data_IF_009446967175
#
_entry.id   IF_009446967175
#
_cell.length_a   1.000
_cell.length_b   1.000
_cell.length_c   1.000
_cell.angle_alpha   90.00
_cell.angle_beta   90.00
_cell.angle_gamma   90.00
#
_symmetry.space_group_name_H-M   'P 1'
#
loop_
_entity.id
_entity.type
_entity.pdbx_description
1 polymer ?
#
# COMPACT_ATOMS: atom_id res chain seq x y z
N UNK A 1 -3.31 -15.30 6.13
CA UNK A 1 -4.65 -14.21 5.73
C UNK A 1 -5.02 -14.65 4.10
N UNK A 2 -5.76 -14.84 3.62
CA UNK A 2 -6.11 -14.88 1.86
C UNK A 2 -6.11 -13.23 1.44
N UNK A 3 -5.00 -12.86 0.08
CA UNK A 3 -5.73 -11.97 -0.33
C UNK A 3 -7.02 -11.18 -0.79
N UNK A 4 -8.05 -12.36 -1.28
CA UNK A 4 -9.14 -12.31 -1.41
C UNK A 4 -9.70 -11.52 0.18
N UNK A 5 -9.48 -12.12 1.27
CA UNK A 5 -10.13 -11.36 2.59
C UNK A 5 -9.66 -9.98 3.08
N UNK A 6 -8.14 -9.36 2.72
CA UNK A 6 -7.33 -8.33 2.58
C UNK A 6 -8.34 -7.35 1.38
N UNK A 7 -8.54 -7.74 -0.08
CA UNK A 7 -9.32 -6.56 -0.52
C UNK A 7 -10.64 -6.43 0.02
N UNK A 8 -11.76 -7.24 0.45
CA UNK A 8 -12.64 -7.35 1.37
C UNK A 8 -12.24 -6.52 2.12
N UNK A 9 -11.33 -6.22 3.45
CA UNK A 9 -11.06 -5.32 4.33
C UNK A 9 -11.39 -4.07 3.88
N UNK A 10 -10.24 -4.21 3.11
CA UNK A 10 -9.85 -2.49 2.38
C UNK A 10 -11.30 -2.08 1.79
N UNK A 11 -11.84 -2.80 0.71
CA UNK A 11 -13.40 -2.10 0.40
C UNK A 11 -14.14 -1.81 1.80
N UNK A 12 -14.31 -2.93 2.48
CA UNK A 12 -15.19 -2.24 4.10
C UNK A 12 -14.40 -0.99 4.62
N UNK A 13 -12.61 -0.90 4.61
CA UNK A 13 -12.37 0.07 5.03
C UNK A 13 -12.94 1.75 4.41
N UNK A 14 -13.01 1.71 3.53
CA UNK A 14 -12.99 2.55 2.34
C UNK A 14 -14.93 2.78 1.93
N UNK A 15 -15.83 2.71 2.39
CA UNK A 15 -17.21 2.44 3.05
C UNK A 15 -17.16 3.07 3.45
N UNK A 16 -16.17 2.76 4.62
CA UNK A 16 -16.86 3.04 6.25
C UNK A 16 -16.04 4.84 6.21
N UNK A 17 -14.89 4.90 5.74
CA UNK A 17 -14.11 6.29 5.61
C UNK A 17 -15.00 6.99 4.62
N UNK A 18 -15.75 6.63 3.50
CA UNK A 18 -16.82 7.95 2.70
C UNK A 18 -18.08 7.77 3.67
N UNK A 19 -18.37 7.05 4.39
CA UNK A 19 -19.74 7.20 5.52
C UNK A 19 -18.90 8.18 6.22
N UNK A 20 -18.40 8.12 6.76
CA UNK A 20 -17.58 8.88 7.84
C UNK A 20 -17.18 10.11 7.57
N UNK A 21 -16.92 10.07 6.08
CA UNK A 21 -16.05 11.55 5.62
C UNK A 21 -17.65 12.44 5.75
N UNK A 22 -18.45 11.45 5.06
CA UNK A 22 -20.24 12.46 4.63
C UNK A 22 -20.76 13.23 6.10
N UNK A 23 -20.35 12.09 7.36
CA UNK A 23 -20.93 12.94 8.19
C UNK A 23 -20.06 14.11 8.78
N UNK A 24 -18.98 13.94 8.71
CA UNK A 24 -17.86 14.74 9.22
C UNK A 24 -18.47 16.09 8.31
N UNK A 25 -18.26 16.20 6.62
CA UNK A 25 -18.11 16.98 5.81
C UNK A 25 -19.75 17.89 6.23
N UNK A 26 -21.03 17.17 6.48
CA UNK A 26 -22.17 17.38 6.94
C UNK A 26 -22.26 18.75 8.34
N UNK A 27 -21.30 17.80 9.39
CA UNK A 27 -21.22 18.50 10.67
C UNK A 27 -20.17 19.91 10.28
N UNK A 28 -19.43 19.54 9.57
CA UNK A 28 -18.64 20.83 9.48
C UNK A 28 -18.87 22.17 8.64
N UNK A 29 -19.84 21.65 7.28
CA UNK A 29 -20.80 22.50 6.62
C UNK A 29 -21.35 23.97 7.84
N UNK A 30 -22.17 23.08 8.64
CA UNK A 30 -22.91 23.78 9.50
C UNK A 30 -21.90 24.65 10.79
N UNK A 31 -21.07 23.79 11.06
CA UNK A 31 -19.88 24.46 11.87
C UNK A 31 -19.65 26.07 11.56
N UNK A 32 -19.24 25.91 10.00
CA UNK A 32 -18.77 26.78 9.21
C UNK A 32 -20.24 28.20 8.83
N UNK A 33 -21.24 27.43 8.77
CA UNK A 33 -22.45 28.45 8.65
C UNK A 33 -22.72 29.08 10.04
N UNK A 34 -22.69 28.14 11.00
CA UNK A 34 -23.16 29.30 12.59
C UNK A 34 -21.44 30.18 12.54
N UNK A 35 -20.55 29.83 12.60
CA UNK A 35 -19.23 30.91 12.28
C UNK A 35 -19.26 32.23 11.57
N UNK A 36 -19.91 31.56 10.20
CA UNK A 36 -20.13 32.94 9.74
C UNK A 36 -21.57 33.80 10.29
N UNK A 37 -22.32 33.40 10.62
CA UNK A 37 -23.57 34.01 11.06
C UNK A 37 -23.04 34.42 12.76
N UNK A 38 -22.19 34.38 13.09
CA UNK A 38 -21.78 34.76 14.73
C UNK A 38 -20.68 34.60 14.48
N UNK A 39 -19.47 35.24 14.13
CA UNK A 39 -18.09 35.16 14.43
C UNK A 39 -17.64 34.75 15.81
N UNK A 40 -18.48 35.89 16.70
CA UNK A 40 -17.98 35.90 18.46
C UNK A 40 -18.25 35.11 19.04
N UNK A 41 -18.91 33.90 18.52
CA UNK A 41 -19.62 32.49 19.32
C UNK A 41 -19.14 30.63 18.44
N UNK A 42 -18.63 31.43 17.61
CA UNK A 42 -18.08 30.25 16.88
C UNK A 42 -17.47 29.32 17.26
N UNK A 43 -17.54 28.15 17.19
CA UNK A 43 -16.59 26.91 17.65
C UNK A 43 -14.94 26.93 16.97
N UNK A 44 -14.30 28.16 17.16
CA UNK A 44 -13.12 28.24 17.10
C UNK A 44 -11.86 26.81 17.00
N UNK A 45 -12.12 26.49 18.07
CA UNK A 45 -11.43 24.88 18.68
C UNK A 45 -11.90 24.03 17.21
N UNK A 46 -13.04 23.63 16.68
CA UNK A 46 -13.09 22.68 15.83
C UNK A 46 -12.77 23.44 14.41
N UNK A 47 -12.91 24.56 14.25
CA UNK A 47 -12.33 25.37 13.35
C UNK A 47 -10.85 25.29 12.75
N UNK A 48 -10.00 25.44 13.73
CA UNK A 48 -8.69 25.50 14.01
C UNK A 48 -7.99 24.11 13.78
N UNK A 49 -9.04 23.03 13.80
CA UNK A 49 -8.64 21.52 13.87
C UNK A 49 -8.42 20.97 12.20
N UNK A 50 -9.43 21.36 11.54
CA UNK A 50 -10.13 20.67 10.31
C UNK A 50 -9.42 20.71 9.15
N UNK A 51 -7.95 21.81 9.31
CA UNK A 51 -6.76 21.76 8.35
C UNK A 51 -5.85 20.95 8.73
N UNK A 52 -5.59 21.34 10.17
CA UNK A 52 -3.94 20.27 10.42
C UNK A 52 -4.39 18.87 10.12
N UNK A 53 -5.60 18.48 11.00
CA UNK A 53 -5.93 16.60 10.59
C UNK A 53 -5.63 16.53 9.25
N UNK A 54 -6.15 16.91 8.11
CA UNK A 54 -5.90 16.40 7.12
C UNK A 54 -4.56 16.89 6.86
N UNK A 55 -3.58 17.59 6.76
CA UNK A 55 -2.43 17.23 6.96
C UNK A 55 -1.66 16.05 7.42
N UNK A 56 -1.90 16.05 8.33
CA UNK A 56 -1.41 15.05 9.60
C UNK A 56 -1.99 13.63 9.19
N UNK A 57 -2.81 13.67 8.41
CA UNK A 57 -3.21 12.09 7.90
C UNK A 57 -2.74 11.87 6.45
N UNK A 58 -2.04 12.68 5.80
CA UNK A 58 -1.78 12.64 4.50
C UNK A 58 -0.07 12.68 4.70
N UNK A 59 0.23 13.23 6.01
CA UNK A 59 1.63 13.09 5.67
C UNK A 59 1.87 11.65 6.49
N UNK A 60 1.08 11.12 7.68
CA UNK A 60 1.02 9.82 7.89
C UNK A 60 0.68 8.77 6.51
N UNK A 61 -0.03 9.02 5.65
CA UNK A 61 -0.46 8.26 4.63
C UNK A 61 1.20 8.32 3.63
N UNK A 62 1.71 9.39 3.68
CA UNK A 62 2.77 9.58 2.87
C UNK A 62 3.77 8.93 3.62
N UNK A 63 4.38 8.87 4.45
CA UNK A 63 5.32 8.29 5.01
C UNK A 63 5.21 6.80 4.92
N UNK A 64 3.94 6.38 5.05
CA UNK A 64 3.29 5.00 4.90
C UNK A 64 3.87 4.32 3.43
N UNK A 65 3.63 5.23 2.73
CA UNK A 65 3.71 4.61 1.32
C UNK A 65 5.28 5.03 1.02
N UNK A 66 6.21 5.50 1.58
CA UNK A 66 7.66 5.95 1.53
C UNK A 66 8.30 4.88 2.17
N UNK A 67 7.71 4.06 3.25
CA UNK A 67 8.36 3.21 4.04
C UNK A 67 8.61 1.64 2.97
N UNK A 68 7.28 1.75 2.46
CA UNK A 68 6.89 0.39 1.18
C UNK A 68 7.59 0.43 0.14
N UNK A 69 7.45 1.99 -0.22
CA UNK A 69 8.53 2.26 -1.39
C UNK A 69 9.77 1.42 -1.72
N UNK A 70 10.47 1.83 -0.19
CA UNK A 70 11.97 1.02 0.05
C UNK A 70 11.51 -0.39 0.59
N UNK A 71 10.73 -0.77 0.92
CA UNK A 71 10.28 -1.97 1.62
C UNK A 71 10.12 -3.32 -0.06
N UNK A 72 9.58 -2.28 -0.87
CA UNK A 72 9.67 -3.11 -2.56
C UNK A 72 10.94 -2.73 -3.01
N UNK A 73 12.16 -1.48 -3.01
CA UNK A 73 12.88 -1.65 -3.34
C UNK A 73 14.19 -2.53 -3.34
N UNK A 74 14.12 -3.03 -2.00
CA UNK A 74 15.25 -3.78 -1.02
C UNK A 74 13.70 -5.28 -1.76
N UNK A 75 13.51 -5.38 -1.72
CA UNK A 75 12.73 -6.87 -2.42
C UNK A 75 13.31 -6.97 -4.25
N UNK A 76 12.72 -5.64 -4.79
CA UNK A 76 13.87 -5.90 -6.02
C UNK A 76 14.99 -6.07 -6.24
N UNK A 77 16.09 -5.66 -4.91
CA UNK A 77 17.13 -6.26 -4.67
C UNK A 77 17.43 -7.23 -4.49
N UNK A 78 16.47 -8.43 -3.63
CA UNK A 78 17.13 -9.63 -3.32
C UNK A 78 16.67 -10.41 -4.64
N UNK A 79 15.75 -9.80 -5.55
CA UNK A 79 15.38 -10.98 -6.75
C UNK A 79 16.01 -10.37 -7.53
N UNK A 80 17.02 -9.76 -8.12
CA UNK A 80 17.93 -9.23 -8.58
C UNK A 80 19.30 -9.90 -8.44
N UNK A 81 19.58 -10.25 -6.96
CA UNK A 81 21.06 -10.68 -6.59
C UNK A 81 20.75 -12.17 -6.73
N UNK A 82 19.48 -12.44 -6.25
CA UNK A 82 18.93 -14.36 -6.65
C UNK A 82 19.12 -14.76 -8.38
N UNK A 83 18.94 -13.58 -8.79
CA UNK A 83 18.50 -14.17 -10.50
C UNK A 83 20.39 -13.89 -10.84
N UNK A 84 20.68 -13.13 -10.46
CA UNK A 84 22.27 -13.30 -10.83
C UNK A 84 23.30 -14.21 -10.26
N UNK A 85 22.92 -14.54 -9.35
CA UNK A 85 23.44 -15.94 -9.41
C UNK A 85 23.31 -17.05 -9.59
N UNK A 86 21.90 -17.16 -9.76
CA UNK A 86 21.25 -18.36 -10.33
C UNK A 86 21.79 -18.58 -12.40
N UNK A 87 21.92 -17.39 -12.50
CA UNK A 87 22.74 -16.85 -13.85
C UNK A 87 23.54 -17.36 -14.21
N UNK A 88 24.55 -17.26 -12.78
CA UNK A 88 26.26 -17.62 -12.82
C UNK A 88 26.25 -19.16 -12.80
N UNK A 89 24.94 -19.50 -11.70
CA UNK A 89 25.42 -20.94 -11.34
C UNK A 89 25.18 -21.26 -12.94
N UNK A 90 24.38 -21.48 -13.67
CA UNK A 90 23.37 -21.67 -14.86
C UNK A 90 24.73 -21.84 -15.94
N UNK A 91 25.43 -21.01 -16.12
CA UNK A 91 26.56 -21.00 -16.84
C UNK A 91 28.02 -21.55 -16.47
N UNK A 92 27.94 -21.73 -15.23
CA UNK A 92 29.06 -22.51 -15.16
C UNK A 92 28.98 -24.39 -15.15
N UNK A 93 27.56 -24.25 -15.08
CA UNK A 93 27.01 -26.25 -15.50
C UNK A 93 27.05 -25.93 -17.07
N UNK A 94 26.66 -25.26 -17.94
CA UNK A 94 26.87 -24.96 -19.16
C UNK A 94 27.99 -24.76 -19.60
N UNK A 95 29.37 -24.23 -19.21
CA UNK A 95 30.65 -24.31 -19.32
C UNK A 95 31.24 -25.87 -19.41
N UNK A 96 30.79 -26.66 -18.17
CA UNK A 96 30.86 -27.76 -17.93
C UNK A 96 29.90 -29.26 -18.65
N UNK A 97 29.29 -28.78 -19.63
CA UNK A 97 28.13 -29.75 -20.64
C UNK A 97 29.11 -30.23 -21.36
N UNK A 98 29.10 -31.36 -22.14
CA UNK A 98 30.01 -32.75 -22.52
C UNK A 98 29.19 -32.91 -23.95
N UNK A 99 27.80 -32.45 -23.97
CA UNK A 99 27.52 -32.54 -25.43
C UNK A 99 26.12 -31.47 -25.70
N UNK A 100 25.78 -31.14 -26.84
CA UNK A 100 24.75 -29.91 -26.90
C UNK A 100 23.51 -30.79 -26.49
N UNK A 101 23.14 -31.96 -26.32
CA UNK A 101 21.89 -32.08 -25.57
C UNK A 101 21.65 -31.86 -24.24
N UNK A 102 22.94 -32.11 -23.62
CA UNK A 102 23.15 -31.68 -22.30
C UNK A 102 22.79 -29.98 -21.59
N UNK A 103 23.45 -29.63 -22.82
CA UNK A 103 23.25 -28.05 -23.05
C UNK A 103 22.16 -27.72 -22.94
N UNK A 104 21.29 -28.13 -23.77
CA UNK A 104 20.06 -28.03 -24.34
C UNK A 104 19.03 -28.18 -22.57
N UNK A 105 19.02 -29.28 -22.29
CA UNK A 105 18.31 -29.64 -21.33
C UNK A 105 18.71 -28.61 -20.35
N UNK A 106 19.63 -28.49 -19.87
CA UNK A 106 20.45 -27.14 -18.99
C UNK A 106 19.25 -26.17 -18.87
N UNK A 107 19.30 -25.84 -20.44
CA UNK A 107 18.85 -24.16 -20.56
C UNK A 107 17.61 -24.41 -20.45
N UNK A 108 16.73 -25.85 -20.64
CA UNK A 108 15.26 -25.59 -20.42
C UNK A 108 14.91 -26.21 -19.34
N UNK A 109 15.09 -26.41 -18.12
CA UNK A 109 15.38 -26.36 -16.80
C UNK A 109 15.92 -24.96 -16.20
N UNK A 110 16.68 -24.00 -17.00
CA UNK A 110 16.94 -22.59 -16.49
C UNK A 110 15.67 -21.70 -16.99
N UNK A 111 15.71 -21.96 -18.01
CA UNK A 111 13.99 -21.19 -18.81
C UNK A 111 13.19 -21.36 -17.34
N UNK A 112 12.63 -22.71 -17.70
CA UNK A 112 11.43 -23.05 -16.64
C UNK A 112 11.62 -22.92 -15.55
N UNK A 113 12.53 -22.89 -14.70
CA UNK A 113 13.30 -22.45 -13.55
C UNK A 113 13.03 -20.74 -13.52
N UNK A 114 13.48 -19.87 -14.02
CA UNK A 114 13.07 -18.37 -14.21
C UNK A 114 11.75 -18.02 -14.13
N UNK A 115 11.00 -18.67 -15.53
CA UNK A 115 9.36 -18.75 -15.33
C UNK A 115 8.88 -18.77 -13.98
N UNK A 116 8.40 -20.20 -13.58
CA UNK A 116 8.17 -20.25 -12.02
C UNK A 116 8.74 -19.70 -10.61
N UNK A 117 9.98 -18.74 -11.04
CA UNK A 117 10.31 -17.54 -9.89
C UNK A 117 9.46 -16.34 -10.50
N UNK A 118 9.82 -16.08 -11.61
CA UNK A 118 9.02 -14.94 -12.14
C UNK A 118 7.88 -14.86 -11.90
N UNK A 119 6.62 -16.05 -11.97
CA UNK A 119 5.79 -15.74 -11.06
C UNK A 119 5.14 -15.64 -10.26
N UNK A 120 6.04 -16.60 -9.56
CA UNK A 120 6.04 -16.43 -7.76
C UNK A 120 6.41 -15.22 -7.32
N UNK A 121 7.05 -14.57 -7.74
CA UNK A 121 7.77 -13.01 -7.45
C UNK A 121 6.59 -11.90 -8.04
N UNK A 122 6.44 -12.37 -9.07
CA UNK A 122 5.01 -11.65 -9.33
C UNK A 122 3.58 -11.30 -8.53
N UNK A 123 3.19 -12.50 -7.86
CA UNK A 123 2.37 -12.52 -6.67
C UNK A 123 3.09 -12.40 -5.24
N UNK A 124 3.84 -12.36 -5.32
CA UNK A 124 4.34 -12.19 -3.92
C UNK A 124 4.63 -10.22 -3.64
N UNK A 125 4.71 -9.87 -5.25
CA UNK A 125 5.04 -8.37 -5.34
C UNK A 125 3.17 -7.71 -5.14
N UNK A 126 2.07 -8.44 -5.99
CA UNK A 126 0.74 -7.89 -6.17
C UNK A 126 0.32 -7.91 -4.30
N UNK A 127 0.70 -8.92 -3.93
CA UNK A 127 0.21 -9.25 -1.98
C UNK A 127 1.22 -7.85 -1.69
N UNK A 128 2.12 -7.27 -2.14
CA UNK A 128 3.03 -6.44 -1.58
C UNK A 128 2.20 -4.71 -2.21
N UNK A 129 2.06 -4.86 -2.94
CA UNK A 129 0.99 -3.43 -3.61
C UNK A 129 0.00 -3.10 -2.58
N UNK A 130 -1.03 -4.48 -2.38
CA UNK A 130 -2.14 -4.45 -1.85
C UNK A 130 -2.15 -4.53 -0.55
N UNK A 131 -1.02 -4.42 0.36
CA UNK A 131 -0.50 -4.31 1.64
C UNK A 131 -0.21 -2.84 1.49
N UNK A 132 0.39 -1.89 0.77
CA UNK A 132 1.34 -0.79 1.37
C UNK A 132 -0.51 -0.28 0.63
N UNK A 133 -1.02 -0.23 -0.29
CA UNK A 133 -2.05 0.47 -0.42
C UNK A 133 -2.98 0.47 0.78
N UNK A 134 -3.63 -0.46 1.29
CA UNK A 134 -4.26 -0.62 2.26
C UNK A 134 -3.79 0.35 3.55
N UNK A 135 -2.38 0.28 3.89
CA UNK A 135 -1.43 0.76 5.18
C UNK A 135 -1.56 2.33 4.74
N UNK A 136 -1.21 2.61 3.17
CA UNK A 136 -1.12 4.02 3.36
C UNK A 136 -3.14 4.76 3.60
N UNK A 137 -3.58 3.59 3.09
CA UNK A 137 -5.02 4.65 3.17
C UNK A 137 -5.17 4.43 4.94
N UNK A 138 -4.90 3.70 5.75
CA UNK A 138 -5.20 3.09 7.09
C UNK A 138 -5.46 4.45 7.96
N UNK A 139 -4.37 5.34 8.23
CA UNK A 139 -4.48 6.92 8.27
C UNK A 139 -5.36 7.73 7.94
N UNK A 140 -6.06 7.77 6.68
CA UNK A 140 -7.40 9.03 6.27
C UNK A 140 -8.35 8.17 6.63
N UNK A 141 -8.74 6.58 6.57
CA UNK A 141 -9.29 5.93 7.28
C UNK A 141 -9.62 6.05 8.68
N UNK A 142 -8.60 6.12 10.04
CA UNK A 142 -8.42 6.23 10.96
C UNK A 142 -9.11 7.58 11.62
N UNK A 143 -8.31 8.58 10.91
CA UNK A 143 -9.18 9.75 10.97
C UNK A 143 -10.59 10.17 10.29
N UNK A 144 -10.91 9.94 9.52
CA UNK A 144 -12.13 9.97 9.47
C UNK A 144 -13.48 9.49 10.46
N UNK A 145 -12.89 8.15 11.02
CA UNK A 145 -14.21 7.78 11.70
C UNK A 145 -13.86 8.65 12.89
N UNK A 146 -12.76 8.87 13.20
CA UNK A 146 -12.28 9.59 14.93
C UNK A 146 -13.01 10.56 14.89
N UNK A 147 -12.82 11.50 13.59
CA UNK A 147 -13.65 12.56 13.31
C UNK A 147 -15.22 12.67 12.89
N UNK A 148 -15.40 11.52 12.72
CA UNK A 148 -17.08 11.61 12.53
C UNK A 148 -18.13 11.04 14.14
N UNK A 149 -16.79 10.53 14.53
CA UNK A 149 -17.32 10.01 16.30
C UNK A 149 -17.50 11.47 17.06
N UNK A 150 -16.01 12.02 17.03
CA UNK A 150 -16.21 13.21 17.83
C UNK A 150 -17.38 14.57 17.28
N UNK A 151 -17.64 14.25 16.70
CA UNK A 151 -18.52 15.48 15.71
C UNK A 151 -20.05 14.93 15.55
N UNK A 152 -20.24 13.60 16.34
CA UNK A 152 -21.52 13.53 16.61
C UNK A 152 -21.93 13.44 18.34
N UNK A 153 -20.75 13.66 18.98
CA UNK A 153 -21.23 14.50 20.19
C UNK A 153 -20.69 16.08 20.11
#
# INVERSE_FOLDING_TARGET
MNPIDRAARTVRAGQETAEASAKVIARRLTIMGEAMANPLRADHVELGRMGPEKVQAMTASAGALAAGAMDMADQGRRIADREGAEASAHMTRLSKADSLASAAALQAAWGMGVWSRALSDSWTMGESMLKLQAKALSPIHAAAVANAKRLKT
#
